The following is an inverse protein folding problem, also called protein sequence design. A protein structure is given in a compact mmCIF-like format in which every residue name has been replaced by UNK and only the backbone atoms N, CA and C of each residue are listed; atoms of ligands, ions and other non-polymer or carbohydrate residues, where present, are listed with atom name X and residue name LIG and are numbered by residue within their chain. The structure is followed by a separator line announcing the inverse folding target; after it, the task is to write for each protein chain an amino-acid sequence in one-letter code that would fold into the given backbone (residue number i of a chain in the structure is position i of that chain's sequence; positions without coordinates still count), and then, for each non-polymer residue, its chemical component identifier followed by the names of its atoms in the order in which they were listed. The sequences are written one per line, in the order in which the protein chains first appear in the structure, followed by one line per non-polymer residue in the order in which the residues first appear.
data_IF_365818981027
#
_entry.id   IF_365818981027
#
_cell.length_a   1.000
_cell.length_b   1.000
_cell.length_c   1.000
_cell.angle_alpha   90.00
_cell.angle_beta   90.00
_cell.angle_gamma   90.00
#
_symmetry.space_group_name_H-M   'P 1'
#
loop_
_entity.id
_entity.type
_entity.pdbx_description
1 polymer ?
#
# COMPACT_ATOMS: atom_id res chain seq x y z
N UNK A 1 16.52 6.23 -21.92
CA UNK A 1 16.96 7.27 -20.56
C UNK A 1 18.21 8.53 -21.00
N UNK A 2 17.63 9.73 -20.28
CA UNK A 2 18.39 10.94 -20.64
C UNK A 2 18.65 11.05 -19.30
N UNK A 3 19.82 12.10 -19.36
CA UNK A 3 20.76 12.35 -18.33
C UNK A 3 20.83 14.22 -18.27
N UNK A 4 20.67 14.61 -19.67
CA UNK A 4 20.69 15.65 -20.33
C UNK A 4 19.53 16.51 -20.90
N UNK A 5 18.85 16.45 -19.98
CA UNK A 5 17.43 17.13 -20.26
C UNK A 5 16.71 16.79 -21.86
N UNK A 6 16.80 15.62 -22.18
CA UNK A 6 16.69 15.18 -23.41
C UNK A 6 17.48 15.21 -24.43
N UNK A 7 18.98 15.88 -24.29
CA UNK A 7 19.50 16.27 -25.18
C UNK A 7 20.26 14.74 -26.33
N UNK A 8 20.65 13.41 -25.46
CA UNK A 8 20.95 12.73 -25.80
C UNK A 8 20.09 11.29 -24.72
N UNK A 9 20.09 10.04 -25.69
CA UNK A 9 19.50 8.71 -24.81
C UNK A 9 20.28 7.93 -24.61
N UNK A 10 20.20 6.98 -24.11
CA UNK A 10 20.75 5.75 -23.85
C UNK A 10 20.26 4.51 -23.87
N UNK A 11 19.71 3.77 -24.50
CA UNK A 11 19.02 2.85 -24.29
C UNK A 11 19.36 1.73 -22.81
N UNK A 12 18.18 1.31 -22.58
CA UNK A 12 17.52 0.28 -21.01
C UNK A 12 16.47 -0.91 -21.64
N UNK A 13 17.41 -1.67 -21.18
CA UNK A 13 16.74 -3.00 -21.45
C UNK A 13 15.22 -3.24 -20.73
N UNK A 14 14.49 -3.22 -21.34
CA UNK A 14 13.22 -3.92 -20.22
C UNK A 14 12.76 -5.54 -19.85
N UNK A 15 12.43 -5.96 -18.43
CA UNK A 15 12.27 -7.61 -18.35
C UNK A 15 11.67 -8.41 -19.54
N UNK A 16 12.12 -9.55 -19.85
CA UNK A 16 11.27 -9.70 -20.97
C UNK A 16 10.77 -11.04 -19.64
N UNK A 17 9.42 -11.21 -20.30
CA UNK A 17 8.96 -12.74 -19.87
C UNK A 17 8.91 -13.60 -21.21
N UNK A 18 8.76 -15.07 -20.98
CA UNK A 18 8.36 -15.88 -22.11
C UNK A 18 6.78 -15.93 -22.61
N UNK A 19 6.27 -14.92 -23.26
CA UNK A 19 4.96 -15.00 -23.29
C UNK A 19 4.55 -13.84 -24.17
N UNK A 20 3.93 -13.78 -25.43
CA UNK A 20 2.78 -12.75 -26.33
C UNK A 20 2.11 -11.53 -25.58
N UNK A 21 2.41 -10.35 -25.59
CA UNK A 21 1.63 -9.22 -25.31
C UNK A 21 2.58 -8.52 -23.52
N UNK A 22 3.99 -8.64 -23.80
CA UNK A 22 4.26 -7.74 -22.70
C UNK A 22 4.26 -5.98 -23.04
N UNK A 23 3.31 -5.95 -23.13
CA UNK A 23 2.65 -4.11 -23.06
C UNK A 23 3.71 -3.46 -21.82
N UNK A 24 4.73 -2.79 -21.85
CA UNK A 24 4.87 -1.45 -21.01
C UNK A 24 3.58 -0.69 -20.75
N UNK A 25 2.92 -1.05 -19.86
CA UNK A 25 1.38 0.25 -19.47
C UNK A 25 1.78 1.81 -18.84
N UNK A 26 2.52 1.64 -17.70
CA UNK A 26 3.41 2.61 -17.05
C UNK A 26 4.17 2.03 -17.04
N UNK A 27 5.36 3.90 -16.80
CA UNK A 27 6.99 4.13 -16.24
C UNK A 27 6.65 5.31 -15.00
N UNK A 28 7.17 4.86 -14.25
CA UNK A 28 6.96 6.12 -13.21
C UNK A 28 8.24 6.49 -12.10
N UNK A 29 8.81 7.41 -12.69
CA UNK A 29 10.21 7.72 -11.86
C UNK A 29 9.77 8.30 -10.63
N UNK A 30 10.61 7.91 -9.24
CA UNK A 30 10.74 8.32 -8.43
C UNK A 30 10.76 9.99 -7.93
N UNK A 31 9.95 11.13 -7.63
CA UNK A 31 10.07 12.46 -7.71
C UNK A 31 11.71 12.78 -7.07
N UNK A 32 12.12 12.13 -5.87
CA UNK A 32 13.34 13.25 -5.51
C UNK A 32 14.35 11.88 -5.75
N UNK A 33 14.22 10.53 -5.86
CA UNK A 33 15.18 9.40 -6.10
C UNK A 33 15.34 8.98 -7.26
N UNK A 34 16.33 10.13 -7.95
CA UNK A 34 16.15 10.07 -9.87
C UNK A 34 16.73 8.47 -10.91
N UNK A 35 17.35 8.05 -9.68
CA UNK A 35 17.66 6.35 -10.11
C UNK A 35 16.76 5.10 -9.77
N UNK A 36 15.66 6.12 -9.03
CA UNK A 36 14.83 4.81 -8.85
C UNK A 36 13.40 4.82 -9.83
N UNK A 37 13.35 3.64 -10.23
CA UNK A 37 11.89 3.73 -11.44
C UNK A 37 11.16 2.81 -11.04
N UNK A 38 9.56 2.73 -11.31
CA UNK A 38 8.95 1.45 -11.50
C UNK A 38 8.36 0.96 -13.41
N UNK A 39 8.16 0.16 -13.69
CA UNK A 39 7.58 -0.16 -14.62
C UNK A 39 6.25 -0.80 -14.24
N UNK A 40 5.17 -1.16 -15.23
CA UNK A 40 4.13 -1.90 -14.94
C UNK A 40 4.13 -2.83 -16.38
N UNK A 41 2.95 -4.06 -16.38
CA UNK A 41 3.00 -4.66 -17.48
C UNK A 41 1.29 -4.89 -17.75
N UNK A 42 0.71 -4.42 -18.98
CA UNK A 42 -0.77 -4.61 -19.11
C UNK A 42 -0.68 -6.02 -19.45
N UNK A 43 0.06 -7.02 -20.04
CA UNK A 43 -0.33 -8.49 -20.07
C UNK A 43 -0.85 -9.42 -19.28
N UNK A 44 -1.37 -10.72 -19.56
CA UNK A 44 -1.38 -11.83 -18.87
C UNK A 44 -0.39 -12.40 -18.62
N UNK A 45 0.65 -12.45 -18.21
CA UNK A 45 1.84 -13.11 -17.93
C UNK A 45 1.70 -13.04 -16.36
N UNK A 46 1.50 -14.21 -16.11
CA UNK A 46 1.58 -14.50 -14.20
C UNK A 46 2.76 -14.32 -14.06
N UNK A 47 3.20 -13.29 -12.35
CA UNK A 47 4.00 -13.18 -12.16
C UNK A 47 4.96 -11.91 -12.35
N UNK A 48 4.69 -11.62 -13.46
CA UNK A 48 5.50 -10.62 -14.39
C UNK A 48 4.46 -9.03 -14.89
N UNK A 49 4.37 -8.15 -13.65
CA UNK A 49 3.57 -7.57 -13.83
C UNK A 49 4.75 -6.24 -13.28
N UNK A 50 5.10 -5.93 -12.18
CA UNK A 50 5.93 -4.90 -11.47
C UNK A 50 6.74 -5.35 -11.44
N UNK A 51 7.87 -3.95 -11.91
CA UNK A 51 9.48 -3.49 -11.94
C UNK A 51 9.58 -2.83 -10.99
N UNK A 52 10.79 -2.96 -10.30
CA UNK A 52 11.62 -1.62 -9.90
C UNK A 52 13.08 -1.83 -9.87
N UNK A 53 13.60 -0.15 -10.66
CA UNK A 53 14.78 -0.47 -10.60
C UNK A 53 15.18 0.87 -9.42
N UNK A 54 16.75 0.61 -8.84
CA UNK A 54 17.37 1.59 -8.12
C UNK A 54 18.42 1.78 -9.16
N UNK A 55 19.07 1.58 -10.44
CA UNK A 55 19.87 2.41 -10.95
C UNK A 55 19.64 2.97 -12.43
N UNK A 56 18.31 3.08 -12.50
CA UNK A 56 18.19 3.94 -13.42
C UNK A 56 17.64 3.05 -14.60
N UNK A 57 16.63 2.27 -14.52
CA UNK A 57 16.56 0.86 -15.60
C UNK A 57 17.73 0.37 -15.99
N UNK A 58 18.93 0.06 -15.53
CA UNK A 58 19.76 -0.97 -16.02
C UNK A 58 19.79 -2.03 -15.45
N UNK A 59 19.10 -2.33 -14.12
CA UNK A 59 18.60 -3.60 -13.49
C UNK A 59 17.56 -3.46 -13.19
N UNK A 60 16.43 -4.73 -12.94
CA UNK A 60 14.77 -4.31 -12.66
C UNK A 60 15.09 -5.20 -11.76
N UNK A 61 14.32 -5.35 -10.14
CA UNK A 61 13.84 -6.43 -9.66
C UNK A 61 11.90 -6.59 -9.59
N UNK A 62 12.02 -7.86 -10.09
CA UNK A 62 10.34 -8.12 -10.22
C UNK A 62 9.86 -8.19 -8.62
N UNK A 63 9.06 -7.29 -8.32
CA UNK A 63 8.07 -7.43 -7.37
C UNK A 63 6.48 -7.72 -7.54
N UNK A 64 6.32 -8.46 -8.32
CA UNK A 64 5.10 -9.22 -9.09
C UNK A 64 4.35 -9.73 -7.67
N UNK A 65 5.07 -10.74 -6.94
CA UNK A 65 4.77 -11.10 -6.37
C UNK A 65 3.63 -12.18 -5.88
N UNK A 66 2.28 -11.78 -4.88
CA UNK A 66 1.40 -13.05 -5.14
C UNK A 66 0.07 -11.81 -6.16
N UNK A 67 0.37 -11.25 -7.13
CA UNK A 67 -0.48 -10.53 -8.25
C UNK A 67 -1.13 -11.33 -8.61
N UNK A 68 -2.57 -11.42 -8.69
CA UNK A 68 -3.11 -11.75 -9.76
C UNK A 68 -2.54 -11.83 -11.26
N UNK A 69 -3.27 -13.07 -11.89
CA UNK A 69 -2.88 -12.68 -13.40
C UNK A 69 -3.92 -11.89 -14.55
N UNK A 70 -3.86 -10.32 -13.95
CA UNK A 70 -4.62 -9.49 -14.86
C UNK A 70 -3.89 -8.32 -15.09
N UNK A 71 -4.33 -7.68 -16.14
CA UNK A 71 -3.22 -6.28 -16.68
C UNK A 71 -3.32 -5.10 -15.53
N UNK A 72 -1.94 -5.02 -14.93
CA UNK A 72 -2.27 -3.78 -14.23
C UNK A 72 -1.43 -2.04 -15.38
N UNK A 73 -2.54 -1.36 -15.18
CA UNK A 73 -2.81 -0.02 -16.10
C UNK A 73 -2.10 0.84 -15.69
N UNK A 74 -1.91 0.87 -14.53
CA UNK A 74 -1.19 2.26 -13.62
C UNK A 74 -0.56 1.89 -12.19
N UNK A 75 0.28 2.77 -11.83
CA UNK A 75 1.14 2.54 -10.54
C UNK A 75 0.74 4.02 -9.86
N UNK A 76 1.18 3.95 -9.06
CA UNK A 76 1.31 5.62 -8.16
C UNK A 76 1.84 5.17 -6.83
N UNK A 77 2.65 6.21 -6.32
CA UNK A 77 3.83 5.79 -5.36
C UNK A 77 3.10 7.01 -4.30
N UNK A 78 3.22 6.47 -3.21
CA UNK A 78 3.20 7.58 -1.75
C UNK A 78 4.67 7.87 -0.48
N UNK A 79 5.06 9.35 -1.07
CA UNK A 79 6.81 9.53 -0.78
C UNK A 79 6.20 9.88 0.71
N UNK A 80 5.24 10.21 1.02
CA UNK A 80 5.13 10.35 2.25
C UNK A 80 4.74 9.51 3.31
N UNK A 81 4.50 8.56 3.12
CA UNK A 81 4.77 7.38 3.79
C UNK A 81 5.95 7.10 4.79
N UNK A 82 6.69 7.01 4.07
CA UNK A 82 8.55 6.62 4.84
C UNK A 82 9.10 7.55 4.27
N UNK A 83 10.12 8.22 5.06
CA UNK A 83 11.02 9.16 4.23
C UNK A 83 11.93 8.05 3.63
N UNK A 84 12.14 6.71 3.99
CA UNK A 84 12.96 6.06 3.17
C UNK A 84 12.29 5.13 2.11
N UNK A 85 11.31 4.73 2.56
CA UNK A 85 10.41 3.42 1.82
C UNK A 85 9.13 4.52 1.00
N UNK A 86 8.80 3.53 0.24
CA UNK A 86 7.71 4.37 -0.72
C UNK A 86 6.77 3.39 -1.11
N UNK A 87 5.30 4.04 0.09
CA UNK A 87 4.35 2.39 -0.24
C UNK A 87 3.54 3.14 -1.91
N UNK A 88 3.43 2.04 -2.25
CA UNK A 88 3.07 1.30 -3.81
C UNK A 88 1.32 0.68 -3.66
N UNK A 89 0.58 2.01 -5.23
CA UNK A 89 -0.94 1.48 -5.39
C UNK A 89 -0.72 1.04 -6.60
N UNK A 90 -2.04 -0.09 -7.17
CA UNK A 90 -1.88 -0.63 -8.41
C UNK A 90 -3.13 -0.46 -8.80
N UNK A 91 -3.57 0.44 -10.40
CA UNK A 91 -4.70 0.27 -10.82
C UNK A 91 -4.88 -1.22 -11.69
N UNK A 92 -5.36 -1.94 -11.77
CA UNK A 92 -5.63 -3.28 -12.46
C UNK A 92 -6.89 -3.57 -12.94
N UNK A 93 -7.32 -4.38 -13.43
CA UNK A 93 -8.66 -5.01 -14.56
C UNK A 93 -9.59 -4.92 -13.17
N UNK A 94 -8.99 -5.55 -12.22
CA UNK A 94 -9.53 -6.20 -10.83
C UNK A 94 -9.65 -5.31 -10.04
N UNK A 95 -9.54 -3.91 -10.24
CA UNK A 95 -9.49 -2.77 -9.11
C UNK A 95 -7.84 -2.49 -8.36
N UNK A 96 -8.03 -2.10 -7.11
CA UNK A 96 -6.70 -1.38 -6.77
C UNK A 96 -6.28 -2.43 -5.92
N UNK A 97 -4.96 -2.55 -6.23
CA UNK A 97 -4.39 -2.86 -5.14
C UNK A 97 -2.64 -2.35 -4.56
N UNK A 98 -2.80 -2.52 -3.06
CA UNK A 98 -1.65 -1.69 -2.03
C UNK A 98 -0.41 -3.02 -1.79
N UNK A 99 0.68 -2.02 -1.75
CA UNK A 99 1.55 -2.75 -0.97
C UNK A 99 2.26 -1.80 -0.35
N UNK A 100 2.68 -2.30 1.13
CA UNK A 100 4.00 -1.22 1.70
C UNK A 100 5.30 -1.80 1.08
N UNK A 101 6.25 -0.68 0.92
CA UNK A 101 7.43 -1.20 0.19
C UNK A 101 8.36 -2.34 0.87
N UNK A 102 8.40 -2.33 2.10
CA UNK A 102 8.92 -3.58 2.48
C UNK A 102 8.39 -4.77 2.99
N UNK A 103 6.73 -4.95 2.42
CA UNK A 103 6.11 -6.37 2.15
C UNK A 103 6.33 -7.21 1.09
N UNK A 104 6.49 -7.98 0.93
CA UNK A 104 6.32 -9.23 -0.29
C UNK A 104 4.87 -9.42 -0.83
N UNK A 105 4.01 -9.10 -0.12
CA UNK A 105 2.17 -9.21 -0.47
C UNK A 105 1.33 -7.80 -0.58
N UNK A 106 1.08 -8.15 -1.96
CA UNK A 106 0.14 -7.24 -2.69
C UNK A 106 -1.69 -7.21 -1.81
N UNK A 107 -2.01 -6.80 -1.53
CA UNK A 107 -3.29 -6.62 -0.96
C UNK A 107 -4.44 -5.87 -1.80
N UNK A 108 -5.75 -6.65 -1.68
CA UNK A 108 -6.69 -6.01 -2.34
C UNK A 108 -7.29 -4.74 -1.71
N UNK A 109 -7.40 -3.43 -2.51
CA UNK A 109 -7.12 -2.27 -1.80
C UNK A 109 -8.75 -1.42 -2.38
N UNK A 110 -9.94 -2.33 -2.36
CA UNK A 110 -11.18 -2.14 -2.47
C UNK A 110 -12.43 -2.29 -1.78
N UNK A 111 -11.88 -1.52 -0.74
CA UNK A 111 -12.79 -1.12 0.30
C UNK A 111 -13.69 -0.07 -0.10
N UNK A 112 -14.60 0.01 -0.78
CA UNK A 112 -15.50 1.73 -0.79
C UNK A 112 -15.09 1.84 -2.73
N UNK A 113 -14.42 1.28 -3.48
CA UNK A 113 -14.17 1.05 -4.80
C UNK A 113 -14.76 -0.20 -5.72
N UNK A 114 -15.55 0.47 -6.64
CA UNK A 114 -16.18 -0.50 -7.55
C UNK A 114 -14.96 -1.74 -8.10
N UNK A 115 -15.76 -2.79 -8.14
CA UNK A 115 -14.35 -3.69 -8.81
C UNK A 115 -14.48 -4.07 -10.58
N UNK A 116 -13.52 -2.92 -10.79
CA UNK A 116 -14.03 -2.45 -12.44
C UNK A 116 -12.35 -2.42 -12.48
N UNK A 117 -11.92 -2.11 -14.19
CA UNK A 117 -10.65 -1.77 -14.49
C UNK A 117 -10.54 -0.36 -13.88
N UNK A 118 -9.49 0.14 -13.65
CA UNK A 118 -8.66 1.07 -12.89
C UNK A 118 -7.60 1.65 -13.41
N UNK A 119 -7.97 2.53 -14.44
CA UNK A 119 -6.87 3.09 -15.86
C UNK A 119 -5.66 4.05 -15.03
N UNK A 120 -6.30 4.88 -14.13
CA UNK A 120 -4.96 5.99 -13.76
C UNK A 120 -6.13 6.20 -11.95
N UNK A 121 -4.37 5.99 -11.34
CA UNK A 121 -4.43 6.40 -9.95
C UNK A 121 -3.46 8.04 -9.60
N UNK A 122 -4.24 8.51 -8.63
CA UNK A 122 -3.63 9.84 -8.77
C UNK A 122 -3.86 9.92 -7.08
N UNK A 123 -2.29 11.11 -6.22
CA UNK A 123 -2.41 10.88 -4.69
C UNK A 123 -3.01 12.21 -4.16
N UNK A 124 -3.81 12.58 -3.64
CA UNK A 124 -3.98 13.79 -3.12
C UNK A 124 -3.85 14.47 -1.69
N UNK A 125 -2.05 14.43 -1.51
CA UNK A 125 -1.86 14.39 -0.28
C UNK A 125 -2.15 15.48 0.78
N UNK A 126 -3.14 16.91 -0.01
CA UNK A 126 -3.94 17.83 1.16
C UNK A 126 -4.83 16.97 1.71
N UNK A 127 -5.27 16.04 1.45
CA UNK A 127 -6.42 15.33 2.06
C UNK A 127 -6.47 13.74 2.55
N UNK A 128 -4.84 13.76 2.04
CA UNK A 128 -4.26 12.09 2.16
C UNK A 128 -5.39 10.87 1.85
N UNK A 129 -6.08 10.59 0.07
CA UNK A 129 -6.51 10.40 -0.23
C UNK A 129 -5.80 10.03 -1.29
N UNK A 130 -6.26 8.52 -1.95
CA UNK A 130 -6.03 8.26 -3.41
C UNK A 130 -7.42 8.67 -4.23
N UNK A 131 -7.01 8.49 -5.15
CA UNK A 131 -8.43 9.31 -6.46
C UNK A 131 -8.12 7.84 -7.26
N UNK A 132 -8.95 7.21 -7.96
CA UNK A 132 -8.86 6.25 -8.93
C UNK A 132 -10.17 6.59 -10.06
N UNK A 133 -9.31 6.47 -11.26
CA UNK A 133 -9.66 6.76 -12.36
C UNK A 133 -10.38 5.18 -12.91
N UNK A 134 -11.82 4.63 -12.95
CA UNK A 134 -12.40 3.95 -13.34
C UNK A 134 -12.82 3.81 -14.96
N UNK A 135 -13.00 2.39 -15.92
CA UNK A 135 -13.57 2.30 -16.84
C UNK A 135 -15.36 2.41 -16.94
N UNK A 136 -15.90 3.54 -17.16
CA UNK A 136 -17.12 3.38 -17.41
C UNK A 136 -18.10 4.16 -16.03
N UNK A 137 -17.31 4.22 -14.58
CA UNK A 137 -17.49 4.52 -13.62
C UNK A 137 -17.53 5.55 -12.52
N UNK A 138 -16.98 6.51 -13.72
CA UNK A 138 -15.95 8.19 -12.99
C UNK A 138 -15.07 7.50 -12.64
N UNK A 139 -14.80 8.47 -11.26
CA UNK A 139 -13.58 9.16 -10.65
C UNK A 139 -14.27 8.69 -8.99
N UNK A 140 -13.35 7.87 -8.39
CA UNK A 140 -13.88 7.31 -7.01
C UNK A 140 -12.93 7.81 -5.92
N UNK A 141 -12.70 8.30 -4.71
CA UNK A 141 -11.90 8.71 -4.00
C UNK A 141 -12.05 7.46 -2.19
N UNK A 142 -10.81 7.28 -1.80
CA UNK A 142 -10.80 6.12 -0.78
C UNK A 142 -9.66 7.41 0.25
N UNK A 143 -9.18 6.77 1.40
CA UNK A 143 -8.39 7.25 2.30
C UNK A 143 -6.95 6.35 1.61
N UNK A 144 -6.10 7.36 1.97
CA UNK A 144 -4.60 6.31 1.67
C UNK A 144 -4.30 5.17 2.89
N UNK A 145 -3.72 4.26 2.86
CA UNK A 145 -3.66 3.92 3.98
C UNK A 145 -2.76 4.49 4.85
N UNK A 146 -2.96 4.96 6.25
CA UNK A 146 -2.09 5.42 7.23
C UNK A 146 -1.17 4.73 7.79
N UNK A 147 -0.12 4.37 7.99
CA UNK A 147 1.13 3.88 9.11
C UNK A 147 0.38 4.56 10.40
N UNK A 148 0.21 3.56 11.20
CA UNK A 148 -0.20 3.85 12.42
C UNK A 148 0.71 4.25 12.88
N UNK A 149 0.36 5.34 13.57
CA UNK A 149 1.65 5.77 14.84
C UNK A 149 1.30 5.04 16.30
N UNK A 150 2.54 4.72 16.49
CA UNK A 150 2.12 3.61 17.63
C UNK A 150 2.65 4.69 19.08
N UNK A 151 1.81 5.82 19.27
CA UNK A 151 1.58 6.51 20.64
C UNK A 151 1.96 5.40 21.47
N UNK A 152 3.34 5.32 21.94
CA UNK A 152 4.00 4.60 23.08
C UNK A 152 3.17 4.71 24.17
N UNK A 153 2.04 4.11 24.45
CA UNK A 153 1.19 3.88 25.36
C UNK A 153 2.06 2.55 25.78
N UNK A 154 3.36 2.95 26.62
CA UNK A 154 3.56 1.81 27.95
C UNK A 154 3.03 1.86 28.79
N UNK A 155 1.87 0.05 28.29
CA UNK A 155 1.07 -0.17 29.91
C UNK A 155 2.21 -0.56 30.61
N UNK A 156 3.14 0.08 31.93
CA UNK A 156 3.63 -0.59 33.09
C UNK A 156 2.39 -1.40 33.48
N UNK A 157 1.80 -2.71 33.14
CA UNK A 157 1.23 -2.90 33.65
C UNK A 157 1.78 -4.40 34.86
N UNK A 158 1.37 -3.06 36.23
CA UNK A 158 2.31 -3.87 37.39
C UNK A 158 1.29 -4.44 38.64
N UNK A 159 0.10 -5.05 38.24
CA UNK A 159 -0.15 -5.88 38.21
C UNK A 159 -1.44 -7.01 37.65
N UNK A 160 -1.23 -7.62 37.63
CA UNK A 160 -1.86 -8.71 36.87
C UNK A 160 -3.51 -8.98 36.75
N UNK A 161 -4.46 -8.23 36.05
CA UNK A 161 -6.19 -8.22 36.47
C UNK A 161 -6.20 -10.27 36.32
N UNK A 162 -6.83 -10.05 37.39
CA UNK A 162 -7.61 -11.92 37.59
C UNK A 162 -9.02 -11.66 37.04
N UNK A 163 -8.86 -12.25 35.92
CA UNK A 163 -10.52 -12.58 35.09
C UNK A 163 -10.98 -13.02 35.84
N UNK A 164 -12.50 -13.28 36.28
CA UNK A 164 -13.24 -13.82 36.77
C UNK A 164 -14.21 -13.94 35.94
N UNK A 165 -14.61 -15.46 35.37
CA UNK A 165 -15.78 -15.36 34.06
C UNK A 165 -16.96 -15.63 35.43
N UNK A 166 -18.19 -14.95 34.95
CA UNK A 166 -19.25 -15.00 35.11
C UNK A 166 -20.23 -15.41 34.37
N UNK A 167 -20.52 -17.13 34.27
CA UNK A 167 -20.74 -17.48 33.33
C UNK A 167 -22.76 -17.40 33.68
N UNK A 168 -23.40 -16.99 32.94
CA UNK A 168 -25.15 -16.47 33.04
C UNK A 168 -25.66 -17.55 32.18
N UNK A 169 -26.69 -18.51 32.83
CA UNK A 169 -26.56 -19.66 31.64
C UNK A 169 -28.13 -19.41 30.69
N UNK A 170 -28.68 -18.03 30.99
CA UNK A 170 -29.74 -17.65 30.19
C UNK A 170 -29.27 -16.83 28.73
N UNK A 171 -28.14 -16.24 28.89
CA UNK A 171 -27.83 -15.55 27.72
C UNK A 171 -26.46 -15.83 26.58
N UNK A 172 -26.65 -16.33 25.74
CA UNK A 172 -25.31 -16.27 24.73
C UNK A 172 -24.43 -15.36 24.69
N UNK A 173 -24.02 -14.82 25.61
CA UNK A 173 -22.59 -13.33 25.72
C UNK A 173 -22.37 -13.09 26.17
N UNK A 174 -21.10 -13.48 26.49
CA UNK A 174 -20.01 -13.12 27.18
C UNK A 174 -19.63 -11.65 27.47
N UNK A 175 -20.49 -11.16 28.57
CA UNK A 175 -19.43 -9.98 28.90
C UNK A 175 -18.43 -9.68 29.84
N UNK A 176 -17.59 -9.13 29.35
CA UNK A 176 -16.12 -8.64 30.13
C UNK A 176 -15.94 -7.41 30.59
N UNK A 177 -15.84 -7.30 31.69
CA UNK A 177 -15.71 -5.97 32.61
C UNK A 177 -14.42 -6.31 33.35
N UNK A 178 -13.78 -5.21 32.91
CA UNK A 178 -12.32 -4.74 33.28
C UNK A 178 -12.67 -3.60 34.71
N UNK A 179 -11.94 -4.37 36.34
CA UNK A 179 -12.27 -3.29 37.33
C UNK A 179 -10.87 -2.76 37.13
N UNK A 180 -10.45 -2.03 37.40
CA UNK A 180 -8.98 -1.54 37.84
C UNK A 180 -9.00 -1.14 39.63
N UNK A 181 -8.84 -1.99 40.47
CA UNK A 181 -8.44 -2.19 41.44
C UNK A 181 -6.78 -1.16 41.94
N UNK A 182 -7.10 -0.45 41.58
CA UNK A 182 -6.08 1.24 42.44
C UNK A 182 -6.56 1.99 44.06
N UNK A 183 -6.14 1.29 44.61
CA UNK A 183 -6.47 2.55 45.62
C UNK A 183 -5.65 3.16 45.78
N UNK A 184 -5.89 4.80 45.55
CA UNK A 184 -5.08 6.01 45.46
C UNK A 184 -5.54 6.57 46.36
N UNK A 185 -4.58 6.97 47.66
CA UNK A 185 -4.92 7.92 48.50
C UNK A 185 -4.64 9.86 48.04
N UNK A 186 -5.47 10.31 47.92
CA UNK A 186 -6.10 11.36 47.41
C UNK A 186 -4.86 12.26 48.99
N UNK A 187 -3.95 12.70 48.70
CA UNK A 187 -3.07 14.01 49.15
C UNK A 187 -3.50 15.05 48.94
N UNK A 188 -4.34 15.89 49.19
CA UNK A 188 -4.69 17.32 49.25
C UNK A 188 -3.83 18.01 50.00
N UNK A 189 -2.78 19.05 50.23
CA UNK A 189 -2.36 19.69 50.78
C UNK A 189 -2.69 21.29 50.55
N UNK A 190 -3.36 21.92 51.34
CA UNK A 190 -3.34 23.05 51.48
C UNK A 190 -2.47 24.15 51.31
#
# INVERSE_FOLDING_TARGET
MTQNNGSTWTPRSIPTSSGSFENLSCVLAHPTRAQQVFITKGGFSSGSKVFRSTNAGQTWNNISYNLPNVPVNCIQIDVLSDSNNVDLYLGTDAGVYFKKDLDTLWQYYGSGLPNTEVTDLEIQYATYKLRAGTYGRGVWEIPLERKAIAVGVSSTSTLAPTIRLLQNPVEQSLNLSIEASGNYPCTYRS
#
